data_IF_542063706635
#
_entry.id   IF_542063706635
#
_cell.length_a   1.000
_cell.length_b   1.000
_cell.length_c   1.000
_cell.angle_alpha   90.00
_cell.angle_beta   90.00
_cell.angle_gamma   90.00
#
_symmetry.space_group_name_H-M   'P 1'
#
loop_
_entity.id
_entity.type
_entity.pdbx_description
1 polymer ?
#
# COMPACT_ATOMS: atom_id res chain seq x y z
N UNK A 1 37.54 71.37 -13.59
CA UNK A 1 38.21 69.88 -13.33
C UNK A 1 37.09 69.04 -12.34
N UNK A 2 36.26 68.53 -12.93
CA UNK A 2 34.76 67.79 -12.03
C UNK A 2 35.41 66.30 -12.43
N UNK A 3 35.67 65.58 -11.02
CA UNK A 3 35.51 63.94 -10.83
C UNK A 3 33.84 63.78 -11.00
N UNK A 4 33.87 62.80 -11.89
CA UNK A 4 33.02 62.14 -11.86
C UNK A 4 33.23 60.24 -11.70
N UNK A 5 32.51 60.63 -10.27
CA UNK A 5 32.61 59.15 -9.68
C UNK A 5 31.24 58.39 -10.07
N UNK A 6 31.69 57.33 -10.77
CA UNK A 6 30.75 56.12 -11.62
C UNK A 6 30.52 55.45 -10.46
N UNK A 7 29.14 54.79 -10.04
CA UNK A 7 28.84 54.15 -8.85
C UNK A 7 28.90 53.04 -9.80
N UNK A 8 28.92 51.84 -9.45
CA UNK A 8 28.67 50.81 -10.30
C UNK A 8 27.90 50.00 -9.37
N UNK A 9 26.05 49.79 -9.86
CA UNK A 9 25.10 49.00 -9.38
C UNK A 9 25.20 47.79 -9.60
N UNK A 10 26.08 46.94 -8.60
CA UNK A 10 26.19 45.71 -8.92
C UNK A 10 24.39 44.68 -8.89
N UNK A 11 23.56 44.54 -9.28
CA UNK A 11 22.47 44.22 -9.70
C UNK A 11 23.02 42.33 -9.28
N UNK A 12 23.25 41.87 -8.01
CA UNK A 12 23.42 40.51 -7.06
C UNK A 12 21.83 39.73 -7.52
N UNK A 13 21.80 39.08 -8.84
CA UNK A 13 21.00 38.46 -8.94
C UNK A 13 21.16 37.21 -8.36
N UNK A 14 20.01 36.86 -6.91
CA UNK A 14 19.57 35.76 -6.76
C UNK A 14 18.88 34.63 -7.05
N UNK A 15 19.46 33.91 -8.01
CA UNK A 15 18.58 32.67 -8.75
C UNK A 15 18.81 31.92 -7.41
N UNK A 16 17.20 31.59 -6.73
CA UNK A 16 16.72 31.21 -6.22
C UNK A 16 16.50 29.75 -6.60
N UNK A 17 17.42 28.63 -6.62
CA UNK A 17 17.23 27.52 -7.24
C UNK A 17 15.76 26.44 -6.49
N UNK A 18 14.79 26.73 -7.07
CA UNK A 18 13.88 25.93 -6.38
C UNK A 18 13.91 24.40 -6.54
N UNK A 19 14.80 24.22 -5.63
CA UNK A 19 14.29 22.29 -5.84
C UNK A 19 12.75 22.55 -5.54
N UNK A 20 12.07 21.68 -6.67
CA UNK A 20 11.23 20.97 -7.33
C UNK A 20 11.50 19.85 -6.49
N UNK A 21 11.02 19.17 -5.54
CA UNK A 21 11.05 17.98 -4.95
C UNK A 21 9.65 17.47 -6.10
N UNK A 22 10.54 16.35 -6.88
CA UNK A 22 9.97 15.26 -7.61
C UNK A 22 9.65 14.43 -6.64
N UNK A 23 8.67 14.51 -6.48
CA UNK A 23 7.87 13.39 -5.96
C UNK A 23 7.91 12.02 -7.21
N UNK A 24 8.86 11.08 -7.24
CA UNK A 24 8.35 10.10 -8.34
C UNK A 24 7.22 9.75 -8.27
N UNK A 25 6.58 10.15 -9.37
CA UNK A 25 5.12 8.74 -9.90
C UNK A 25 5.61 7.76 -9.95
N UNK A 26 5.00 6.27 -9.03
CA UNK A 26 5.70 5.37 -9.32
C UNK A 26 4.79 4.77 -10.37
N UNK A 27 5.38 4.40 -11.64
CA UNK A 27 4.59 3.65 -12.83
C UNK A 27 4.19 2.92 -13.34
N UNK A 28 5.37 1.84 -11.97
CA UNK A 28 5.15 0.27 -12.09
C UNK A 28 5.25 -0.25 -10.68
N UNK A 29 4.07 -1.23 -11.00
CA UNK A 29 3.73 -1.94 -9.38
C UNK A 29 4.92 -2.88 -8.69
N UNK A 30 5.73 -3.53 -9.94
CA UNK A 30 7.12 -4.08 -9.16
C UNK A 30 8.44 -3.08 -8.66
N UNK A 31 8.22 -2.60 -8.76
CA UNK A 31 9.28 -0.92 -8.52
C UNK A 31 8.97 -0.68 -7.25
N UNK A 32 7.59 -1.17 -5.93
CA UNK A 32 7.17 -1.06 -5.17
C UNK A 32 8.05 -2.20 -3.97
N UNK A 33 8.12 -1.77 -3.19
CA UNK A 33 8.60 -2.69 -1.70
C UNK A 33 8.34 -2.06 -0.37
N UNK A 34 8.22 -3.40 0.52
CA UNK A 34 7.72 -2.50 1.64
C UNK A 34 8.57 -3.36 2.90
N UNK A 35 8.24 -3.46 4.09
CA UNK A 35 8.99 -3.97 5.16
C UNK A 35 7.93 -4.82 5.54
N UNK A 36 8.15 -6.24 5.88
CA UNK A 36 7.28 -7.48 6.75
C UNK A 36 7.04 -6.74 8.00
N UNK A 37 6.32 -7.41 8.53
CA UNK A 37 5.81 -7.48 10.00
C UNK A 37 7.21 -7.40 10.77
N UNK A 38 7.97 -8.31 10.53
CA UNK A 38 9.09 -8.69 11.19
C UNK A 38 10.22 -7.64 10.80
N UNK A 39 10.59 -6.92 9.60
CA UNK A 39 11.21 -5.98 9.39
C UNK A 39 11.71 -5.81 7.84
N UNK A 40 11.42 -7.35 7.79
CA UNK A 40 12.79 -7.62 6.62
C UNK A 40 11.99 -7.03 5.22
N UNK A 41 12.92 -6.79 4.35
CA UNK A 41 12.46 -5.99 3.04
C UNK A 41 11.95 -7.03 1.89
N UNK A 42 10.42 -6.83 1.44
CA UNK A 42 9.91 -7.19 0.11
C UNK A 42 10.40 -6.94 -1.09
N UNK A 43 10.35 -7.10 -1.95
CA UNK A 43 9.95 -6.06 -3.56
C UNK A 43 9.06 -6.79 -3.85
N UNK A 44 8.00 -6.22 -4.53
CA UNK A 44 7.17 -6.67 -5.07
C UNK A 44 7.36 -7.33 -6.89
N UNK A 45 8.93 -7.25 -7.41
CA UNK A 45 9.93 -7.47 -8.32
C UNK A 45 10.39 -9.15 -7.90
N UNK A 46 10.25 -9.45 -6.95
CA UNK A 46 10.82 -10.87 -6.32
C UNK A 46 9.28 -11.64 -6.65
N UNK A 47 8.17 -11.30 -7.19
CA UNK A 47 7.12 -12.17 -7.29
C UNK A 47 6.16 -11.47 -8.43
N UNK A 48 7.37 -11.58 -9.43
CA UNK A 48 6.52 -11.26 -10.91
C UNK A 48 5.24 -12.50 -11.55
N UNK A 49 5.00 -12.20 -12.58
CA UNK A 49 4.00 -13.24 -12.79
C UNK A 49 2.93 -13.64 -11.96
N UNK A 50 2.72 -13.35 -11.00
CA UNK A 50 2.08 -13.79 -9.96
C UNK A 50 0.55 -12.42 -9.48
N UNK A 51 -0.75 -13.46 -9.52
CA UNK A 51 -1.65 -12.49 -9.08
C UNK A 51 -1.81 -12.13 -7.68
N UNK A 52 -1.99 -10.71 -7.32
CA UNK A 52 -2.12 -10.27 -5.73
C UNK A 52 -3.53 -10.22 -5.33
N UNK A 53 -3.79 -10.37 -4.52
CA UNK A 53 -4.60 -9.70 -3.31
C UNK A 53 -4.24 -8.78 -2.43
N UNK A 54 -4.26 -7.54 -2.25
CA UNK A 54 -3.74 -6.40 -1.16
C UNK A 54 -4.65 -6.06 -0.81
N UNK A 55 -4.78 -6.11 0.81
CA UNK A 55 -5.82 -5.57 1.54
C UNK A 55 -5.45 -4.42 2.58
N UNK A 56 -5.93 -3.34 2.94
CA UNK A 56 -5.29 -3.05 4.68
C UNK A 56 -6.43 -3.33 5.59
N UNK A 57 -5.73 -3.88 6.74
CA UNK A 57 -6.10 -4.58 7.60
C UNK A 57 -6.34 -4.17 8.72
N UNK A 58 -6.71 -4.25 9.91
CA UNK A 58 -6.74 -3.96 11.35
C UNK A 58 -7.61 -5.06 12.55
N UNK A 59 -6.41 -4.96 13.23
CA UNK A 59 -6.55 -6.00 14.78
C UNK A 59 -8.35 -6.07 15.47
N UNK A 60 -8.61 -5.16 15.70
CA UNK A 60 -9.73 -4.66 16.76
C UNK A 60 -11.24 -4.41 15.25
N UNK A 61 -11.29 -4.62 14.37
CA UNK A 61 -12.44 -4.17 13.27
C UNK A 61 -13.47 -5.08 13.33
N UNK A 62 -14.25 -4.72 13.02
CA UNK A 62 -15.80 -5.99 13.00
C UNK A 62 -15.54 -6.58 12.11
N UNK A 63 -14.32 -6.42 10.78
CA UNK A 63 -14.27 -7.00 9.63
C UNK A 63 -13.05 -7.97 9.58
N UNK A 64 -12.62 -8.39 10.95
CA UNK A 64 -11.01 -8.72 11.41
C UNK A 64 -11.51 -10.35 11.41
N UNK A 65 -12.63 -10.73 11.18
CA UNK A 65 -13.27 -12.25 10.82
C UNK A 65 -12.68 -12.14 9.67
N UNK A 66 -12.69 -11.46 8.68
CA UNK A 66 -12.18 -11.94 7.16
C UNK A 66 -10.68 -12.46 6.66
N UNK A 67 -9.88 -12.23 7.67
CA UNK A 67 -8.55 -13.06 7.90
C UNK A 67 -8.97 -14.09 7.57
N UNK A 68 -9.91 -14.90 7.58
CA UNK A 68 -10.36 -16.17 8.00
C UNK A 68 -10.53 -16.63 6.27
N UNK A 69 -10.94 -16.24 5.37
CA UNK A 69 -11.33 -16.17 4.28
C UNK A 69 -10.47 -15.62 3.39
N UNK A 70 -9.04 -15.07 4.00
CA UNK A 70 -8.23 -14.39 2.90
C UNK A 70 -7.14 -15.37 3.13
N UNK A 71 -7.16 -16.10 4.59
CA UNK A 71 -6.32 -17.41 4.40
C UNK A 71 -6.94 -18.44 3.65
N UNK A 72 -8.16 -19.01 3.73
CA UNK A 72 -8.87 -19.74 2.86
C UNK A 72 -8.07 -19.92 1.51
N UNK A 73 -8.56 -18.45 1.20
CA UNK A 73 -7.85 -18.37 -0.67
C UNK A 73 -6.48 -18.36 -0.67
N UNK A 74 -5.84 -17.70 -0.01
CA UNK A 74 -4.35 -17.98 -0.02
C UNK A 74 -3.85 -19.31 -0.35
N UNK A 75 -4.45 -20.30 0.88
CA UNK A 75 -4.11 -21.79 0.85
C UNK A 75 -4.84 -22.11 0.10
N UNK A 76 -5.57 -21.94 -1.06
CA UNK A 76 -6.42 -22.49 -2.04
C UNK A 76 -5.43 -22.49 -3.43
N UNK A 77 -5.20 -21.07 -3.30
CA UNK A 77 -4.58 -20.88 -4.50
C UNK A 77 -3.03 -20.24 -4.93
N UNK A 78 -2.36 -20.52 -3.91
CA UNK A 78 -0.86 -20.01 -3.67
C UNK A 78 0.10 -21.20 -4.91
N UNK A 79 -0.23 -21.91 -5.03
CA UNK A 79 -0.18 -23.25 -6.33
C UNK A 79 -0.40 -22.49 -7.12
N UNK A 80 -1.13 -21.52 -7.69
CA UNK A 80 -1.06 -21.31 -8.53
C UNK A 80 -1.34 -19.68 -9.22
N UNK A 81 -0.62 -19.19 -8.17
CA UNK A 81 0.92 -18.16 -8.41
C UNK A 81 -0.34 -17.29 -7.66
N UNK A 82 -1.48 -17.28 -6.85
CA UNK A 82 -1.76 -16.01 -6.07
C UNK A 82 -0.51 -15.90 -4.78
N UNK A 83 -0.68 -14.53 -4.51
CA UNK A 83 -0.08 -13.70 -3.56
C UNK A 83 -0.39 -12.98 -2.67
N UNK A 84 -1.23 -13.52 -1.14
CA UNK A 84 -1.88 -12.20 -0.39
C UNK A 84 -1.12 -11.27 0.13
N UNK A 85 -1.14 -10.27 0.30
CA UNK A 85 -0.74 -9.25 1.17
C UNK A 85 -1.45 -8.39 2.15
N UNK A 86 -1.17 -8.38 3.53
CA UNK A 86 -2.38 -7.73 4.17
C UNK A 86 -1.30 -6.28 4.75
N UNK A 87 -1.62 -5.08 4.75
CA UNK A 87 -1.41 -3.97 5.44
C UNK A 87 -1.79 -4.05 6.65
N UNK A 88 -1.46 -4.00 8.15
CA UNK A 88 -1.90 -3.21 8.79
C UNK A 88 -1.87 -1.69 9.18
N UNK A 89 -2.98 -1.07 9.59
CA UNK A 89 -3.04 0.30 9.62
C UNK A 89 -4.04 0.60 10.56
N UNK A 90 -3.66 1.98 11.38
CA UNK A 90 -4.29 2.87 11.91
C UNK A 90 -4.90 3.79 11.48
N UNK A 91 -4.75 3.82 10.41
CA UNK A 91 -5.74 4.98 9.79
C UNK A 91 -7.21 5.72 10.20
N UNK A 92 -8.03 4.19 11.17
CA UNK A 92 -9.26 4.21 11.47
C UNK A 92 -9.18 3.60 12.57
N UNK A 93 -8.50 3.92 13.13
CA UNK A 93 -8.15 3.51 14.71
C UNK A 93 -8.57 2.47 15.24
N UNK A 94 -8.39 1.24 14.82
CA UNK A 94 -8.63 -0.51 14.84
C UNK A 94 -7.35 -0.43 15.02
N UNK A 95 -6.29 -0.17 14.93
CA UNK A 95 -4.80 -1.29 14.73
C UNK A 95 -4.20 -1.43 16.37
N UNK A 96 -3.73 -2.68 16.26
CA UNK A 96 -2.66 -2.28 17.58
C UNK A 96 -1.54 -1.26 17.49
N UNK A 97 -0.96 -1.56 18.46
CA UNK A 97 -0.04 -0.54 18.66
C UNK A 97 1.22 -0.93 17.70
N UNK A 98 1.76 -1.86 18.09
CA UNK A 98 2.81 -2.81 17.49
C UNK A 98 2.72 -4.00 16.58
N UNK A 99 3.77 -3.79 15.78
CA UNK A 99 4.01 -5.16 14.40
C UNK A 99 3.78 -6.38 15.30
N UNK A 100 4.57 -6.43 17.07
CA UNK A 100 4.67 -7.70 17.03
C UNK A 100 3.22 -7.87 18.00
N UNK A 101 2.69 -6.66 18.00
CA UNK A 101 1.36 -7.77 18.77
C UNK A 101 0.22 -7.85 17.60
N UNK A 102 0.36 -7.14 16.09
CA UNK A 102 -0.64 -7.40 14.80
C UNK A 102 -0.37 -8.71 14.69
N UNK A 103 1.20 -9.23 14.17
CA UNK A 103 1.58 -10.57 14.11
C UNK A 103 1.00 -11.55 15.15
N UNK A 104 1.28 -11.33 16.60
CA UNK A 104 0.74 -12.18 17.69
C UNK A 104 -0.59 -12.50 17.25
N UNK A 105 -1.71 -11.32 17.16
CA UNK A 105 -2.82 -11.03 16.72
C UNK A 105 -3.10 -12.41 15.48
N UNK A 106 -2.80 -12.13 14.51
CA UNK A 106 -2.73 -12.41 13.40
C UNK A 106 -2.49 -13.90 13.65
N UNK A 107 -1.73 -14.73 13.85
CA UNK A 107 -0.56 -16.41 13.94
C UNK A 107 -2.14 -16.64 15.05
N UNK A 108 -1.90 -16.53 16.06
CA UNK A 108 -2.75 -17.02 17.36
C UNK A 108 -4.17 -17.04 16.81
N UNK A 109 -5.00 -15.94 16.33
CA UNK A 109 -6.23 -15.72 16.13
C UNK A 109 -6.88 -16.60 14.89
N UNK A 110 -6.04 -16.16 13.88
CA UNK A 110 -6.42 -16.39 12.68
C UNK A 110 -5.58 -17.45 11.91
N UNK A 111 -4.46 -18.18 12.32
CA UNK A 111 -3.52 -18.79 11.56
C UNK A 111 -2.96 -18.23 10.51
N UNK A 112 -2.84 -16.88 10.44
CA UNK A 112 -2.46 -16.22 8.95
C UNK A 112 -0.72 -16.69 8.80
N UNK A 113 -0.28 -17.11 7.63
CA UNK A 113 1.04 -17.46 6.98
C UNK A 113 0.93 -16.51 5.90
N UNK A 114 0.07 -15.99 5.00
CA UNK A 114 0.07 -15.00 4.06
C UNK A 114 1.09 -13.85 4.42
N UNK A 115 1.50 -13.01 3.22
CA UNK A 115 2.46 -11.61 3.71
C UNK A 115 1.64 -10.83 4.59
N UNK A 116 2.22 -10.61 5.69
CA UNK A 116 1.80 -8.98 6.73
C UNK A 116 3.22 -8.05 6.02
N UNK A 117 2.96 -7.06 5.74
CA UNK A 117 3.30 -5.62 5.78
C UNK A 117 3.66 -5.28 7.08
N UNK A 118 4.56 -4.25 7.56
CA UNK A 118 4.40 -3.57 8.77
C UNK A 118 3.17 -2.31 8.55
N UNK A 119 3.13 -2.03 9.77
CA UNK A 119 1.61 -1.30 10.06
C UNK A 119 2.44 0.01 9.33
N UNK A 120 1.58 0.43 8.35
CA UNK A 120 1.61 1.96 7.43
C UNK A 120 0.13 2.27 7.42
N UNK A 121 0.66 3.72 6.99
CA UNK A 121 -1.05 4.67 6.53
C UNK A 121 -0.94 4.71 4.60
N UNK A 122 -2.64 4.27 4.95
CA UNK A 122 -2.83 3.13 3.37
C UNK A 122 -3.63 4.48 2.83
N UNK A 123 -4.01 5.71 3.66
CA UNK A 123 -4.62 6.36 3.09
C UNK A 123 -3.99 8.34 2.93
N UNK A 124 -4.78 9.12 2.12
CA UNK A 124 -3.94 10.72 2.31
C UNK A 124 -2.36 10.73 1.80
N UNK A 125 -1.97 12.07 2.14
CA UNK A 125 -0.90 12.90 1.53
C UNK A 125 0.38 11.14 1.86
N UNK A 126 0.43 10.62 3.21
CA UNK A 126 1.11 9.71 3.80
C UNK A 126 1.35 8.28 3.06
N UNK A 127 0.15 8.13 2.73
CA UNK A 127 -0.46 6.81 2.24
C UNK A 127 0.52 6.41 1.64
N UNK A 128 1.26 5.16 2.09
CA UNK A 128 2.23 4.11 1.88
C UNK A 128 2.29 4.08 -0.10
N UNK A 129 3.11 3.88 -0.56
CA UNK A 129 3.52 4.23 -2.14
C UNK A 129 2.71 2.94 -2.73
N UNK A 130 2.38 1.69 -2.28
CA UNK A 130 1.06 0.73 -2.64
C UNK A 130 0.11 1.78 -2.86
N UNK A 131 -0.70 1.94 -2.25
CA UNK A 131 -1.61 2.38 -1.78
C UNK A 131 -1.63 3.63 -2.56
N UNK A 132 -0.89 4.42 -3.12
CA UNK A 132 -0.73 5.63 -3.93
C UNK A 132 -1.13 4.79 -5.37
N UNK A 133 -0.02 4.36 -5.57
CA UNK A 133 -0.16 3.80 -7.21
C UNK A 133 -1.43 2.95 -7.57
N UNK A 134 -2.08 2.30 -6.62
CA UNK A 134 -3.75 1.67 -5.99
C UNK A 134 -4.75 2.62 -6.84
N UNK A 135 -4.86 3.81 -5.75
CA UNK A 135 -5.56 5.13 -6.76
C UNK A 135 -5.30 5.61 -7.77
N UNK A 136 -4.37 5.59 -7.89
CA UNK A 136 -3.90 6.51 -9.60
C UNK A 136 -4.09 5.32 -10.63
N UNK A 137 -3.94 4.24 -10.25
CA UNK A 137 -4.92 2.98 -11.33
C UNK A 137 -6.42 2.82 -11.17
N UNK A 138 -6.70 2.93 -10.46
CA UNK A 138 -8.10 2.40 -9.88
C UNK A 138 -9.01 3.73 -9.91
N UNK A 139 -8.65 4.78 -9.90
CA UNK A 139 -9.08 5.80 -9.39
C UNK A 139 -9.38 6.14 -7.99
N UNK A 140 -9.41 7.48 -7.38
CA UNK A 140 -10.15 8.27 -6.01
C UNK A 140 -11.28 7.42 -5.21
N UNK A 141 -11.63 6.71 -6.07
CA UNK A 141 -13.13 5.73 -5.37
C UNK A 141 -12.78 4.77 -4.72
N UNK A 142 -11.44 4.38 -5.52
CA UNK A 142 -10.41 3.14 -4.67
C UNK A 142 -10.04 2.99 -3.24
N UNK A 143 -9.50 4.51 -3.30
CA UNK A 143 -8.82 4.81 -1.65
C UNK A 143 -9.84 4.15 -0.46
N UNK A 144 -9.10 3.40 0.31
CA UNK A 144 -9.66 3.08 1.19
C UNK A 144 -10.36 4.16 2.39
N UNK A 145 -11.56 3.65 2.43
CA UNK A 145 -12.81 4.41 3.11
C UNK A 145 -12.44 3.40 4.59
N UNK A 146 -12.27 2.47 4.71
CA UNK A 146 -12.38 1.61 5.70
C UNK A 146 -11.44 0.46 5.78
N UNK A 147 -11.49 -0.22 7.02
CA UNK A 147 -10.13 -1.68 6.79
C UNK A 147 -10.94 -2.45 5.80
N UNK A 148 -10.15 -3.59 5.50
CA UNK A 148 -10.16 -4.95 4.54
C UNK A 148 -11.36 -4.53 3.24
N UNK A 149 -10.40 -3.38 2.64
CA UNK A 149 -10.74 -2.40 1.41
C UNK A 149 -9.52 -3.97 0.57
N UNK A 150 -10.00 -4.59 -0.39
CA UNK A 150 -9.41 -5.54 -0.82
C UNK A 150 -9.18 -5.32 -2.20
N UNK A 151 -7.78 -5.66 -3.16
CA UNK A 151 -7.40 -4.93 -4.46
C UNK A 151 -7.19 -6.18 -5.28
N UNK A 152 -7.40 -6.41 -6.41
CA UNK A 152 -6.49 -7.62 -7.59
C UNK A 152 -5.94 -7.05 -8.32
N UNK A 153 -4.55 -7.36 -8.59
CA UNK A 153 -3.80 -7.05 -9.24
C UNK A 153 -3.46 -8.33 -10.18
N UNK A 154 -3.17 -8.16 -11.62
CA UNK A 154 -3.05 -9.26 -11.89
C UNK A 154 -1.54 -9.73 -12.59
N UNK A 155 -1.38 -10.36 -13.59
CA UNK A 155 0.05 -11.38 -13.53
C UNK A 155 1.17 -10.50 -14.13
N UNK A 156 0.29 -8.74 -14.54
CA UNK A 156 1.49 -7.98 -15.26
C UNK A 156 1.41 -6.66 -14.47
N UNK A 157 1.16 -6.94 -13.31
CA UNK A 157 1.20 -5.67 -11.79
C UNK A 157 0.09 -5.14 -12.20
N UNK A 158 -0.69 -5.08 -13.43
CA UNK A 158 -1.65 -4.04 -13.11
C UNK A 158 -2.86 -4.10 -12.11
N UNK A 159 -3.32 -3.26 -11.52
CA UNK A 159 -4.44 -3.04 -10.63
C UNK A 159 -5.77 -3.49 -11.22
N UNK A 160 -6.85 -4.26 -11.23
CA UNK A 160 -7.89 -4.67 -12.44
C UNK A 160 -9.50 -4.07 -11.41
N UNK A 161 -9.49 -4.83 -10.24
CA UNK A 161 -10.26 -4.66 -9.05
C UNK A 161 -10.05 -3.84 -8.19
N UNK A 162 -11.18 -3.36 -7.62
CA UNK A 162 -11.31 -3.40 -5.93
C UNK A 162 -12.55 -3.57 -5.15
N UNK A 163 -12.68 -4.10 -4.22
CA UNK A 163 -13.43 -4.32 -3.11
C UNK A 163 -13.87 -3.66 -1.75
N UNK A 164 -15.01 -3.00 -1.36
CA UNK A 164 -14.78 -2.61 -0.17
C UNK A 164 -14.84 -3.33 1.08
N UNK A 165 -14.53 -3.32 2.36
CA UNK A 165 -14.83 -3.92 3.32
C UNK A 165 -16.40 -4.97 3.45
N UNK A 166 -17.36 -4.40 3.00
CA UNK A 166 -18.26 -5.56 3.22
C UNK A 166 -18.67 -6.75 2.14
N UNK A 167 -17.48 -6.77 0.75
CA UNK A 167 -17.52 -8.11 0.13
C UNK A 167 -16.35 -8.69 1.03
N UNK A 168 -16.97 -9.86 1.12
CA UNK A 168 -16.51 -10.84 1.88
C UNK A 168 -15.25 -11.99 1.02
N UNK A 169 -14.15 -12.10 1.49
CA UNK A 169 -13.19 -13.06 0.95
C UNK A 169 -13.76 -13.76 0.11
N UNK A 170 -14.77 -14.67 0.99
CA UNK A 170 -15.78 -15.96 0.26
C UNK A 170 -16.62 -15.71 -0.73
N UNK A 171 -17.39 -14.69 -1.07
CA UNK A 171 -17.96 -14.06 -1.63
C UNK A 171 -17.66 -14.83 -3.36
N UNK A 172 -18.58 -15.34 -4.21
CA UNK A 172 -18.61 -15.67 -5.35
C UNK A 172 -18.23 -14.38 -6.25
N UNK A 173 -18.40 -13.35 -6.28
CA UNK A 173 -18.10 -12.21 -6.50
C UNK A 173 -16.83 -11.73 -6.38
N UNK A 174 -16.19 -12.05 -5.15
CA UNK A 174 -14.76 -11.72 -5.15
C UNK A 174 -13.94 -12.82 -5.70
N UNK A 175 -14.46 -14.24 -5.19
CA UNK A 175 -13.31 -15.45 -5.69
C UNK A 175 -13.56 -15.20 -7.70
N UNK A 176 -14.37 -14.85 -8.26
CA UNK A 176 -14.16 -14.49 -9.56
C UNK A 176 -13.38 -13.25 -10.37
N UNK A 177 -13.01 -12.74 -9.59
CA UNK A 177 -12.40 -11.32 -9.84
C UNK A 177 -10.48 -12.41 -9.70
N UNK A 178 -10.52 -13.11 -8.85
CA UNK A 178 -9.37 -13.48 -8.70
C UNK A 178 -9.03 -14.50 -9.75
#
# INVERSE_FOLDING_TARGET
MHNYIKILLGILIMIATLNVSHSSTINNFYDISFNSIDGDKIYLSDFKNKTFIITNTASFCGFTRQFVGLQDISDKYKKDGLVVIGVPSNDFNQEAKTNAEVKTLCETNFSIDFILAEISNVRGKNAHPLFKYLVDNLGIRSAPKWNFYKYIIDRNGAPVDYFSSVTKPDSSKFISAV
#
